data_IF_015092741593
#
_entry.id   IF_015092741593
#
_cell.length_a   1.000
_cell.length_b   1.000
_cell.length_c   1.000
_cell.angle_alpha   90.00
_cell.angle_beta   90.00
_cell.angle_gamma   90.00
#
_symmetry.space_group_name_H-M   'P 1'
#
loop_
_entity.id
_entity.type
_entity.pdbx_description
1 polymer ?
#
# COMPACT_ATOMS: atom_id res chain seq x y z
N UNK A 1 -29.81 -13.34 13.06
CA UNK A 1 -29.06 -13.03 12.18
C UNK A 1 -27.51 -13.21 12.03
N UNK A 2 -27.44 -13.91 11.02
CA UNK A 2 -26.01 -14.10 10.91
C UNK A 2 -25.19 -13.32 10.17
N UNK A 3 -24.80 -12.36 10.80
CA UNK A 3 -23.74 -11.60 10.43
C UNK A 3 -22.51 -12.32 9.90
N UNK A 4 -22.19 -13.08 8.54
CA UNK A 4 -20.62 -12.87 8.11
C UNK A 4 -20.95 -12.13 7.49
N UNK A 5 -19.81 -11.61 7.97
CA UNK A 5 -18.84 -10.21 7.01
C UNK A 5 -17.87 -11.48 5.96
N UNK A 6 -18.21 -11.67 4.66
CA UNK A 6 -17.42 -11.96 3.89
C UNK A 6 -16.36 -10.98 3.04
N UNK A 7 -15.16 -11.82 2.49
CA UNK A 7 -14.60 -10.72 1.67
C UNK A 7 -14.77 -11.47 0.30
N UNK A 8 -15.68 -9.97 -0.50
CA UNK A 8 -15.97 -10.54 -1.57
C UNK A 8 -14.69 -9.63 -2.50
N UNK A 9 -14.70 -10.78 -3.72
CA UNK A 9 -13.61 -10.42 -4.69
C UNK A 9 -14.71 -10.36 -5.97
N UNK A 10 -14.42 -9.19 -6.59
CA UNK A 10 -15.41 -9.01 -8.17
C UNK A 10 -14.06 -8.85 -9.08
N UNK A 11 -13.65 -9.83 -9.96
CA UNK A 11 -13.46 -9.64 -11.55
C UNK A 11 -13.98 -9.14 -12.68
N UNK A 12 -13.53 -8.28 -12.98
CA UNK A 12 -14.28 -7.62 -14.11
C UNK A 12 -13.41 -7.79 -15.29
N UNK A 13 -13.78 -7.96 -16.44
CA UNK A 13 -12.77 -7.88 -17.79
C UNK A 13 -13.43 -6.84 -18.28
N UNK A 14 -13.01 -5.68 -18.83
CA UNK A 14 -12.76 -4.83 -20.12
C UNK A 14 -12.87 -5.03 -21.53
N UNK A 15 -13.98 -4.85 -22.19
CA UNK A 15 -13.47 -5.13 -23.84
C UNK A 15 -12.95 -3.72 -24.53
N UNK A 16 -12.44 -3.84 -25.28
CA UNK A 16 -12.39 -2.66 -26.22
C UNK A 16 -13.39 -1.92 -27.18
N UNK A 17 -14.27 -2.41 -26.48
CA UNK A 17 -15.66 -1.54 -27.01
C UNK A 17 -16.47 -1.08 -25.46
N UNK A 18 -15.63 -0.68 -24.66
CA UNK A 18 -15.66 -0.49 -23.07
C UNK A 18 -16.68 -1.38 -22.14
N UNK A 19 -17.18 -2.54 -22.91
CA UNK A 19 -18.18 -3.65 -21.81
C UNK A 19 -17.49 -4.55 -21.43
N UNK A 20 -18.26 -4.42 -19.75
CA UNK A 20 -18.07 -4.73 -18.74
C UNK A 20 -18.43 -5.93 -18.33
N UNK A 21 -17.38 -7.16 -18.34
CA UNK A 21 -17.98 -8.55 -18.05
C UNK A 21 -17.54 -9.16 -17.35
N UNK A 22 -18.39 -9.81 -15.87
CA UNK A 22 -17.76 -10.27 -14.32
C UNK A 22 -17.29 -11.50 -15.17
N UNK A 23 -16.14 -11.56 -14.94
CA UNK A 23 -15.00 -12.78 -15.29
C UNK A 23 -15.14 -13.85 -13.61
N UNK A 24 -15.63 -13.43 -12.60
CA UNK A 24 -15.69 -13.90 -11.68
C UNK A 24 -16.03 -13.30 -10.36
N UNK A 25 -17.36 -13.50 -9.73
CA UNK A 25 -18.10 -12.89 -8.66
C UNK A 25 -18.38 -14.16 -7.48
N UNK A 26 -17.41 -14.38 -6.41
CA UNK A 26 -18.05 -14.96 -5.79
C UNK A 26 -17.29 -14.54 -4.21
N UNK A 27 -17.90 -15.31 -3.21
CA UNK A 27 -17.18 -14.69 -1.77
C UNK A 27 -16.37 -16.18 -1.99
N UNK A 28 -15.18 -15.17 -1.83
CA UNK A 28 -13.97 -15.76 -0.81
C UNK A 28 -13.86 -16.63 0.41
N UNK A 29 -14.47 -17.69 -0.17
CA UNK A 29 -14.70 -18.68 1.11
C UNK A 29 -15.36 -18.81 2.06
N UNK A 30 -15.75 -19.89 2.68
CA UNK A 30 -15.90 -20.31 4.24
C UNK A 30 -14.56 -20.33 5.19
N UNK A 31 -13.45 -19.75 4.54
CA UNK A 31 -12.05 -19.59 5.64
C UNK A 31 -12.48 -18.84 6.38
N UNK A 32 -13.72 -18.06 6.69
CA UNK A 32 -13.81 -17.33 7.61
C UNK A 32 -13.55 -18.39 9.48
N UNK A 33 -12.16 -18.47 9.67
CA UNK A 33 -12.23 -19.50 10.96
C UNK A 33 -12.75 -18.29 12.03
N UNK A 34 -14.15 -18.65 12.58
CA UNK A 34 -14.93 -18.45 13.43
C UNK A 34 -13.83 -18.22 14.50
N UNK A 35 -13.16 -16.71 15.08
CA UNK A 35 -12.82 -16.76 15.78
C UNK A 35 -14.08 -16.75 17.37
N UNK A 36 -14.11 -17.76 17.95
CA UNK A 36 -14.94 -17.88 18.83
C UNK A 36 -14.61 -16.46 20.15
N UNK A 37 -15.77 -15.64 20.06
CA UNK A 37 -15.58 -14.32 21.01
C UNK A 37 -15.23 -13.43 20.73
N UNK A 38 -15.25 -12.96 19.59
CA UNK A 38 -15.28 -11.54 18.79
C UNK A 38 -16.70 -11.14 18.73
N UNK A 39 -16.93 -10.39 19.38
CA UNK A 39 -18.35 -9.50 19.75
C UNK A 39 -17.42 -8.14 19.58
N UNK A 40 -17.76 -7.80 18.44
CA UNK A 40 -17.24 -6.66 17.55
C UNK A 40 -18.21 -6.01 16.16
N UNK A 41 -19.62 -5.87 15.74
CA UNK A 41 -19.51 -5.09 15.02
C UNK A 41 -18.85 -4.17 15.21
N UNK A 42 -17.23 -4.66 13.85
CA UNK A 42 -16.46 -3.67 13.99
C UNK A 42 -16.18 -3.28 12.30
N UNK A 43 -16.07 -1.79 11.96
CA UNK A 43 -16.11 -1.10 11.48
C UNK A 43 -15.21 -2.28 10.16
N UNK A 44 -15.43 -2.22 9.01
CA UNK A 44 -14.47 -2.40 7.67
C UNK A 44 -14.51 -1.18 7.07
N UNK A 45 -13.62 -0.06 7.91
CA UNK A 45 -13.08 1.24 7.44
C UNK A 45 -11.59 0.60 6.86
N UNK A 46 -11.42 0.95 5.31
CA UNK A 46 -10.47 1.57 4.58
C UNK A 46 -9.45 0.68 5.53
N UNK A 47 -9.18 -0.42 6.01
CA UNK A 47 -7.51 -0.83 6.55
C UNK A 47 -7.15 -2.04 5.60
N UNK A 48 -7.73 -2.25 3.91
CA UNK A 48 -6.88 -3.34 3.24
C UNK A 48 -6.66 -2.51 1.99
N UNK A 49 -6.23 -3.44 1.31
CA UNK A 49 -5.64 -3.08 -0.34
C UNK A 49 -5.80 -4.45 -1.20
N UNK A 50 -5.49 -4.38 -2.41
CA UNK A 50 -5.42 -5.04 -3.58
C UNK A 50 -3.74 -4.93 -4.15
N UNK A 51 -3.02 -5.95 -4.05
CA UNK A 51 -1.46 -5.42 -4.89
C UNK A 51 -2.26 -6.78 -5.93
N UNK A 52 -1.56 -6.38 -7.30
CA UNK A 52 -1.12 -7.18 -8.60
C UNK A 52 0.37 -7.52 -9.16
N UNK A 53 0.49 -8.80 -9.47
CA UNK A 53 1.99 -8.88 -9.47
C UNK A 53 1.86 -10.70 -10.17
N UNK A 54 2.71 -11.14 -10.97
CA UNK A 54 2.92 -12.21 -11.48
C UNK A 54 4.11 -12.96 -10.54
N UNK A 55 3.95 -13.39 -9.19
CA UNK A 55 4.76 -14.13 -8.29
C UNK A 55 5.40 -15.20 -8.46
N UNK A 56 4.57 -16.35 -9.43
CA UNK A 56 5.30 -17.29 -10.18
C UNK A 56 5.95 -17.96 -11.29
N UNK A 57 5.96 -16.39 -12.09
CA UNK A 57 6.25 -16.39 -13.29
C UNK A 57 5.63 -17.14 -14.46
N UNK A 58 4.44 -17.19 -14.61
CA UNK A 58 3.26 -18.04 -15.49
C UNK A 58 3.08 -17.08 -16.10
N UNK A 59 3.24 -15.79 -16.41
CA UNK A 59 3.10 -15.00 -17.25
C UNK A 59 1.29 -14.44 -16.64
N UNK A 60 0.96 -14.79 -15.79
CA UNK A 60 -0.64 -13.96 -15.40
C UNK A 60 -0.18 -13.57 -14.11
N UNK A 61 -0.79 -12.25 -14.20
CA UNK A 61 -1.32 -11.63 -13.29
C UNK A 61 -1.97 -12.04 -12.25
N UNK A 62 -1.32 -12.07 -10.74
CA UNK A 62 -1.87 -12.80 -9.54
C UNK A 62 -1.76 -11.33 -8.24
N UNK A 63 -2.90 -12.15 -7.66
CA UNK A 63 -3.64 -10.90 -6.53
C UNK A 63 -3.10 -11.75 -5.02
N UNK A 64 -2.83 -10.60 -4.86
CA UNK A 64 -2.42 -10.08 -3.38
C UNK A 64 -3.72 -9.44 -2.55
N UNK A 65 -4.34 -10.19 -1.94
CA UNK A 65 -4.85 -9.03 -0.79
C UNK A 65 -5.17 -9.36 0.35
N UNK A 66 -4.75 -8.12 1.26
CA UNK A 66 -4.19 -7.88 2.61
C UNK A 66 -5.47 -6.77 2.77
N UNK A 67 -6.06 -6.79 4.44
CA UNK A 67 -6.95 -6.29 5.48
C UNK A 67 -8.27 -7.03 6.12
N UNK A 68 -8.61 -6.41 6.68
CA UNK A 68 -9.97 -6.64 7.36
C UNK A 68 -9.74 -8.28 8.43
N UNK A 69 -8.23 -8.60 8.93
CA UNK A 69 -7.79 -9.30 9.12
C UNK A 69 -7.23 -10.90 8.30
N UNK A 70 -7.32 -10.64 7.27
CA UNK A 70 -6.68 -11.20 5.65
C UNK A 70 -5.18 -10.65 5.61
N UNK A 71 -3.93 -11.58 4.88
CA UNK A 71 -3.47 -11.77 3.82
C UNK A 71 -3.51 -13.04 3.38
N UNK A 72 -3.35 -12.47 2.22
CA UNK A 72 -4.06 -13.49 1.08
C UNK A 72 -3.79 -13.71 -0.48
N UNK A 73 -2.82 -14.55 -0.66
CA UNK A 73 -2.37 -14.68 -2.46
C UNK A 73 -3.40 -15.42 -2.87
N UNK A 74 -3.41 -15.14 -4.43
CA UNK A 74 -4.86 -15.64 -4.97
C UNK A 74 -3.59 -16.06 -6.60
N UNK A 75 -3.88 -17.33 -6.99
CA UNK A 75 -3.35 -17.46 -8.29
C UNK A 75 -4.06 -17.42 -9.62
N UNK A 76 -3.98 -16.74 -10.64
CA UNK A 76 -4.89 -16.72 -11.52
C UNK A 76 -4.35 -17.90 -12.13
N UNK A 77 -5.11 -18.49 -12.63
CA UNK A 77 -5.31 -20.00 -13.28
C UNK A 77 -5.45 -19.35 -15.55
N UNK A 78 -5.58 -18.16 -15.65
CA UNK A 78 -5.94 -17.78 -16.99
C UNK A 78 -7.76 -17.26 -17.12
N UNK A 79 -8.48 -18.76 -17.16
CA UNK A 79 -9.68 -18.83 -17.07
C UNK A 79 -10.59 -18.26 -16.22
N UNK A 80 -10.18 -18.46 -14.94
CA UNK A 80 -10.45 -18.23 -13.32
C UNK A 80 -9.06 -17.74 -12.53
N UNK A 81 -9.70 -17.18 -11.68
CA UNK A 81 -8.85 -16.71 -10.55
C UNK A 81 -8.96 -18.10 -9.37
N UNK A 82 -8.21 -18.48 -8.67
CA UNK A 82 -8.03 -19.60 -7.75
C UNK A 82 -8.44 -19.08 -6.63
N UNK A 83 -9.33 -19.68 -5.79
CA UNK A 83 -9.63 -19.32 -4.02
C UNK A 83 -8.82 -19.58 -3.25
N UNK A 84 -8.20 -20.80 -3.75
CA UNK A 84 -7.00 -21.30 -2.51
C UNK A 84 -6.15 -19.55 -2.02
N UNK A 85 -5.74 -19.63 -0.75
CA UNK A 85 -4.24 -19.00 -0.21
C UNK A 85 -3.17 -19.71 -1.05
N UNK A 86 -2.37 -19.34 -1.32
CA UNK A 86 -0.94 -20.19 -1.90
C UNK A 86 0.20 -19.38 -0.75
N UNK A 87 -0.01 -18.50 -0.11
CA UNK A 87 0.79 -18.46 0.95
C UNK A 87 1.54 -19.82 1.94
N UNK A 88 2.37 -20.07 1.90
CA UNK A 88 2.52 -21.36 2.97
C UNK A 88 2.34 -20.94 4.32
N UNK A 89 1.78 -22.12 4.59
CA UNK A 89 0.91 -22.44 6.32
C UNK A 89 1.34 -21.44 7.46
N UNK A 90 2.80 -21.36 7.26
CA UNK A 90 3.66 -20.23 8.52
C UNK A 90 3.24 -18.83 8.19
N UNK A 91 2.93 -18.25 7.01
CA UNK A 91 2.59 -17.54 6.62
C UNK A 91 1.38 -16.36 7.04
N UNK A 92 0.38 -17.43 7.05
CA UNK A 92 -0.94 -17.09 7.14
C UNK A 92 -1.09 -16.51 8.63
N UNK A 93 -0.69 -15.43 8.80
CA UNK A 93 -1.29 -14.12 9.76
C UNK A 93 -2.42 -13.28 9.42
N UNK A 94 -3.34 -13.15 10.69
CA UNK A 94 -4.38 -12.18 10.65
C UNK A 94 -3.63 -10.75 10.48
N UNK A 95 -3.80 -9.90 9.38
CA UNK A 95 -3.71 -8.83 9.33
C UNK A 95 -4.38 -7.79 9.23
N UNK A 96 -4.92 -6.98 9.99
CA UNK A 96 -5.42 -5.32 10.58
C UNK A 96 -4.69 -4.25 10.54
N UNK A 97 -5.46 -3.36 9.75
CA UNK A 97 -5.46 -1.97 9.88
C UNK A 97 -3.65 -2.03 9.35
N UNK A 98 -4.02 -2.64 7.55
CA UNK A 98 -2.39 -3.26 7.16
C UNK A 98 -2.27 -2.49 5.68
N UNK A 99 -1.07 -2.73 5.56
CA UNK A 99 -0.49 -2.47 3.79
C UNK A 99 0.45 -3.67 3.98
N UNK A 100 0.46 -3.90 2.43
CA UNK A 100 1.08 -4.86 2.17
C UNK A 100 1.35 -4.68 0.28
N UNK A 101 2.48 -4.89 -0.45
CA UNK A 101 3.24 -4.00 -1.34
C UNK A 101 3.72 -5.29 -1.81
N UNK A 102 4.34 -5.72 -3.54
CA UNK A 102 4.91 -6.47 -4.64
C UNK A 102 6.02 -5.76 -4.41
N UNK A 103 7.04 -6.02 -4.52
CA UNK A 103 8.58 -5.96 -4.70
C UNK A 103 9.54 -6.41 -5.07
N UNK A 104 10.14 -6.38 -6.32
CA UNK A 104 11.45 -7.31 -6.87
C UNK A 104 12.59 -6.36 -5.59
N UNK A 105 13.18 -7.31 -4.71
CA UNK A 105 13.66 -6.32 -3.53
C UNK A 105 15.30 -6.38 -3.40
N UNK A 106 15.26 -7.44 -4.14
CA UNK A 106 17.01 -8.50 -4.10
C UNK A 106 17.44 -8.64 -5.32
N UNK A 107 16.62 -8.15 -7.01
CA UNK A 107 16.90 -8.26 -7.80
C UNK A 107 16.96 -9.38 -8.41
N UNK A 108 16.21 -10.50 -8.21
CA UNK A 108 16.76 -11.69 -8.74
C UNK A 108 15.12 -12.16 -9.54
N UNK A 109 14.61 -11.26 -9.63
CA UNK A 109 13.42 -11.39 -10.89
C UNK A 109 12.21 -11.82 -10.42
N UNK A 110 12.41 -12.06 -8.47
CA UNK A 110 10.77 -12.66 -8.59
C UNK A 110 10.19 -11.38 -7.53
N UNK A 111 8.61 -11.14 -7.27
CA UNK A 111 7.74 -10.69 -6.74
C UNK A 111 8.05 -10.60 -5.09
N UNK A 112 8.69 -10.19 -4.37
CA UNK A 112 8.38 -10.10 -2.83
C UNK A 112 7.56 -9.10 -2.49
N UNK A 113 7.12 -9.80 -0.97
CA UNK A 113 6.12 -9.07 -0.54
C UNK A 113 6.45 -8.54 1.34
N UNK A 114 6.61 -7.47 1.55
CA UNK A 114 6.44 -6.60 2.18
C UNK A 114 4.94 -6.38 2.82
N UNK A 115 4.77 -6.41 4.07
CA UNK A 115 3.46 -6.01 4.92
C UNK A 115 3.53 -5.78 6.16
N UNK A 116 3.05 -4.79 6.68
CA UNK A 116 2.92 -4.07 7.96
C UNK A 116 1.38 -4.27 8.47
N UNK A 117 1.36 -4.39 9.81
CA UNK A 117 -0.08 -4.14 10.02
C UNK A 117 -0.38 -4.90 11.61
N UNK A 118 -1.54 -4.70 12.11
CA UNK A 118 -1.77 -5.48 13.13
C UNK A 118 -2.30 -7.04 13.49
N UNK A 119 -1.63 -7.82 14.01
CA UNK A 119 -1.78 -9.60 14.01
C UNK A 119 -2.74 -9.69 15.32
N UNK A 120 -3.19 -11.35 15.22
CA UNK A 120 -3.39 -11.97 16.51
C UNK A 120 -4.45 -11.19 17.34
N UNK A 121 -5.57 -10.86 16.80
CA UNK A 121 -6.87 -10.01 16.85
C UNK A 121 -6.54 -8.75 17.68
N UNK A 122 -5.13 -7.89 17.16
CA UNK A 122 -4.81 -6.89 17.57
C UNK A 122 -4.11 -6.70 19.03
N UNK A 123 -3.52 -7.87 18.84
CA UNK A 123 -2.54 -7.86 20.29
C UNK A 123 -1.15 -7.18 19.77
N UNK A 124 -0.56 -7.51 18.67
CA UNK A 124 0.47 -7.23 18.47
C UNK A 124 0.91 -6.44 16.79
N UNK A 125 1.68 -5.58 16.58
CA UNK A 125 1.91 -5.39 15.04
C UNK A 125 3.52 -6.08 14.80
N UNK A 126 2.86 -6.16 13.30
CA UNK A 126 4.31 -6.89 12.96
C UNK A 126 4.38 -5.89 11.40
N UNK A 127 6.09 -5.75 10.97
CA UNK A 127 6.38 -5.75 10.21
C UNK A 127 7.53 -6.76 8.94
N UNK A 128 6.76 -7.27 7.85
CA UNK A 128 7.93 -8.77 7.96
C UNK A 128 8.23 -8.30 6.43
N UNK A 129 9.08 -8.69 5.42
CA UNK A 129 9.72 -8.93 4.26
C UNK A 129 9.97 -10.72 4.07
N UNK A 130 9.00 -10.78 2.85
CA UNK A 130 8.78 -12.66 2.54
C UNK A 130 9.48 -12.41 1.04
N UNK A 131 10.51 -12.73 1.16
CA UNK A 131 11.33 -12.97 -0.03
C UNK A 131 10.74 -14.46 -0.37
N UNK A 132 10.83 -14.27 -1.93
CA UNK A 132 10.34 -15.22 -2.97
C UNK A 132 11.57 -15.95 -3.91
N UNK A 133 11.60 -17.17 -3.26
CA UNK A 133 12.39 -17.67 -5.00
C UNK A 133 11.77 -18.66 -5.68
N UNK A 134 11.57 -18.39 -6.47
CA UNK A 134 10.98 -19.23 -7.38
C UNK A 134 11.99 -19.67 -8.23
N UNK A 135 12.07 -20.83 -9.03
CA UNK A 135 12.75 -21.15 -9.54
C UNK A 135 12.68 -21.25 -11.34
N UNK A 136 13.21 -21.81 -12.25
CA UNK A 136 13.18 -21.99 -13.24
C UNK A 136 11.99 -22.56 -13.68
N UNK A 137 11.55 -23.56 -13.25
CA UNK A 137 10.61 -24.60 -13.15
C UNK A 137 8.99 -23.76 -13.17
N UNK A 138 8.92 -22.76 -12.08
CA UNK A 138 7.76 -22.43 -11.70
C UNK A 138 7.71 -23.06 -10.14
N UNK A 139 8.24 -22.99 -9.36
CA UNK A 139 8.40 -23.95 -8.26
C UNK A 139 8.97 -22.20 -7.13
N UNK A 140 7.93 -22.29 -6.40
CA UNK A 140 7.88 -21.06 -5.39
C UNK A 140 8.71 -21.36 -4.08
N UNK A 141 9.41 -21.10 -3.13
CA UNK A 141 9.31 -21.00 -2.08
C UNK A 141 9.54 -19.33 -1.64
N UNK A 142 9.66 -19.61 -0.21
CA UNK A 142 9.24 -18.09 0.41
C UNK A 142 10.57 -18.24 1.65
N UNK A 143 11.02 -17.20 2.27
CA UNK A 143 12.14 -17.33 2.99
C UNK A 143 11.58 -15.41 3.77
N UNK A 144 11.50 -15.66 4.80
CA UNK A 144 11.30 -14.51 6.16
C UNK A 144 12.88 -13.84 5.65
N UNK A 145 13.25 -12.58 6.11
CA UNK A 145 14.50 -11.97 6.15
C UNK A 145 14.07 -11.49 7.31
N UNK A 146 14.54 -12.33 8.26
CA UNK A 146 15.09 -11.73 9.76
C UNK A 146 16.13 -10.47 9.78
N UNK A 147 16.80 -9.97 8.67
CA UNK A 147 17.84 -9.32 9.08
C UNK A 147 17.55 -7.78 9.17
N UNK A 148 15.70 -7.51 8.74
CA UNK A 148 15.18 -5.94 9.03
C UNK A 148 14.71 -5.90 10.20
N UNK A 149 15.19 -4.35 10.44
CA UNK A 149 14.98 -4.25 11.89
C UNK A 149 14.09 -2.81 11.58
N UNK A 150 12.78 -2.57 11.21
CA UNK A 150 11.82 -1.43 11.31
C UNK A 150 10.80 -0.97 12.32
N UNK A 151 10.57 0.08 12.72
CA UNK A 151 9.26 0.25 13.90
C UNK A 151 8.02 -0.40 12.83
N UNK A 152 7.22 -0.83 13.77
CA UNK A 152 6.13 -1.99 13.32
C UNK A 152 4.96 -0.53 13.70
N UNK A 153 4.46 -0.92 12.35
CA UNK A 153 3.40 0.17 12.14
C UNK A 153 2.03 -0.35 11.94
N UNK A 154 0.78 0.63 11.85
CA UNK A 154 -0.45 0.36 11.85
C UNK A 154 -1.31 1.44 11.06
N UNK A 155 -2.43 1.66 10.67
CA UNK A 155 -3.09 2.78 9.86
C UNK A 155 -1.77 3.32 9.17
N UNK A 156 -1.64 2.74 8.47
CA UNK A 156 -0.39 3.55 7.10
C UNK A 156 -0.16 2.61 6.01
N UNK A 157 0.31 3.06 5.50
CA UNK A 157 0.98 3.01 4.12
C UNK A 157 2.54 2.57 3.80
N UNK A 158 2.68 1.98 2.88
CA UNK A 158 3.95 1.28 2.75
C UNK A 158 4.13 1.43 1.13
N UNK A 159 5.09 2.35 0.18
CA UNK A 159 5.47 1.85 -0.92
C UNK A 159 6.29 1.72 -1.40
N UNK A 160 7.07 1.18 -2.80
CA UNK A 160 8.02 1.48 -2.96
C UNK A 160 8.32 1.78 -4.02
N UNK A 161 9.59 2.21 -4.33
CA UNK A 161 10.24 2.95 -5.70
C UNK A 161 12.14 3.38 -5.57
N UNK A 162 12.17 3.05 -6.78
CA UNK A 162 13.55 3.53 -7.21
C UNK A 162 13.91 5.03 -6.78
N UNK A 163 13.87 5.22 -5.83
CA UNK A 163 14.29 6.86 -4.79
C UNK A 163 15.14 7.72 -5.42
N UNK A 164 16.54 7.06 -5.46
CA UNK A 164 17.27 7.73 -5.31
C UNK A 164 18.46 6.96 -7.02
N UNK A 165 17.57 6.18 -7.75
CA UNK A 165 17.95 6.48 -9.27
C UNK A 165 19.14 5.24 -9.54
N UNK A 166 19.03 4.68 -8.53
CA UNK A 166 20.01 3.43 -8.92
C UNK A 166 20.06 1.90 -8.63
N UNK A 167 18.53 1.87 -9.32
CA UNK A 167 17.75 0.89 -9.89
C UNK A 167 17.80 -0.45 -9.00
N UNK A 168 17.26 -0.08 -7.87
CA UNK A 168 16.77 -1.14 -6.36
C UNK A 168 15.96 -0.16 -6.04
N UNK A 169 14.78 -1.45 -5.64
CA UNK A 169 13.91 -0.68 -4.72
C UNK A 169 14.19 -0.40 -3.32
N UNK A 170 13.48 1.13 -3.13
CA UNK A 170 13.48 1.79 -1.79
C UNK A 170 12.43 1.57 -1.25
N UNK A 171 12.01 1.76 -0.18
CA UNK A 171 10.81 1.07 1.15
C UNK A 171 10.95 2.67 2.04
N UNK A 172 9.45 3.31 1.47
CA UNK A 172 8.77 4.35 2.72
C UNK A 172 7.69 3.92 3.39
N UNK A 173 7.77 3.78 4.22
CA UNK A 173 6.63 3.29 5.62
C UNK A 173 6.21 4.53 6.07
N UNK A 174 4.83 4.31 6.54
CA UNK A 174 3.98 5.70 7.10
C UNK A 174 3.07 4.98 7.95
N UNK A 175 3.03 5.58 9.46
CA UNK A 175 1.34 5.05 10.12
C UNK A 175 1.88 5.56 11.27
N UNK A 176 1.17 4.63 12.05
CA UNK A 176 0.94 4.61 13.32
C UNK A 176 1.95 3.76 14.35
N UNK A 177 2.92 3.87 15.41
CA UNK A 177 3.52 2.97 16.46
C UNK A 177 2.45 2.84 17.61
N UNK A 178 2.02 1.51 17.96
CA UNK A 178 1.21 1.56 19.10
C UNK A 178 2.35 1.88 20.53
N UNK A 179 3.47 1.88 20.53
CA UNK A 179 3.73 2.47 22.05
C UNK A 179 3.83 3.98 22.20
N UNK A 180 3.79 4.70 21.21
CA UNK A 180 4.14 6.04 21.47
C UNK A 180 2.73 7.13 21.06
N UNK A 181 1.41 6.36 20.06
CA UNK A 181 0.10 6.57 19.51
C UNK A 181 1.19 8.12 18.79
N UNK A 182 2.12 8.09 18.35
CA UNK A 182 2.44 8.78 17.24
C UNK A 182 2.69 8.63 16.10
N UNK A 183 2.39 9.89 15.32
CA UNK A 183 3.03 8.75 13.67
C UNK A 183 4.51 8.75 13.80
N UNK A 184 4.48 8.10 12.44
CA UNK A 184 6.39 7.87 11.90
C UNK A 184 6.39 7.84 10.54
N UNK A 185 7.35 8.03 10.20
CA UNK A 185 7.36 7.97 8.55
C UNK A 185 8.73 7.89 7.96
N UNK A 186 9.63 6.90 7.77
CA UNK A 186 10.76 6.34 7.83
C UNK A 186 11.29 5.76 6.10
N UNK A 187 11.88 6.45 5.32
CA UNK A 187 12.79 5.94 4.42
C UNK A 187 13.63 5.05 4.34
N UNK A 188 13.60 4.08 3.94
CA UNK A 188 15.05 2.94 3.74
C UNK A 188 15.37 2.94 1.98
N UNK A 189 16.73 3.05 2.34
CA UNK A 189 17.30 2.54 0.97
C UNK A 189 17.50 1.28 0.94
N UNK A 190 17.22 0.90 -0.22
CA UNK A 190 18.10 -0.42 -0.41
C UNK A 190 19.63 -1.00 -1.05
N UNK A 191 20.44 -1.96 -0.93
CA UNK A 191 21.31 -2.06 -1.71
C UNK A 191 20.95 -3.07 -2.85
N UNK A 192 22.12 -3.46 -3.63
CA UNK A 192 21.59 -4.70 -4.94
C UNK A 192 21.97 -6.04 -4.24
N UNK A 193 21.47 -5.92 -3.10
CA UNK A 193 21.30 -7.61 -2.41
C UNK A 193 20.30 -7.48 -1.46
N UNK A 194 19.46 -6.65 -1.32
CA UNK A 194 17.96 -6.26 -0.90
C UNK A 194 18.34 -6.19 0.63
N UNK A 195 19.35 -5.28 0.66
CA UNK A 195 18.98 -4.45 2.26
C UNK A 195 18.61 -3.41 2.52
N UNK A 196 17.70 -3.07 3.25
CA UNK A 196 17.20 -2.10 3.62
C UNK A 196 18.03 -1.34 4.53
N UNK A 197 18.13 -0.26 4.59
CA UNK A 197 18.96 0.71 5.51
C UNK A 197 18.29 2.01 5.42
N UNK A 198 17.82 2.22 6.71
CA UNK A 198 17.41 3.47 7.25
C UNK A 198 17.94 4.76 6.85
N UNK A 199 17.47 5.90 5.91
CA UNK A 199 18.20 7.06 5.64
C UNK A 199 17.72 7.99 6.46
N UNK A 200 18.46 8.42 7.70
CA UNK A 200 18.39 9.12 8.11
C UNK A 200 18.67 10.62 8.26
N UNK A 201 18.90 11.33 6.72
CA UNK A 201 19.56 12.33 6.22
C UNK A 201 18.25 13.18 5.45
N UNK A 202 17.05 12.18 5.72
CA UNK A 202 15.85 12.86 4.71
C UNK A 202 14.84 13.36 6.35
N UNK A 203 14.48 14.92 6.03
CA UNK A 203 12.94 15.24 6.95
C UNK A 203 11.50 15.00 6.30
N UNK A 204 10.82 13.77 6.15
CA UNK A 204 9.95 13.71 6.05
C UNK A 204 8.58 13.50 6.97
N UNK A 205 7.66 14.64 7.55
CA UNK A 205 6.70 14.72 8.27
C UNK A 205 6.23 13.27 8.50
N UNK A 206 6.32 13.20 10.20
CA UNK A 206 5.76 11.78 10.36
C UNK A 206 4.26 12.59 10.53
N UNK A 207 3.55 11.21 10.21
CA UNK A 207 1.86 11.04 9.75
C UNK A 207 1.20 9.67 10.65
N UNK A 208 0.15 9.97 10.63
CA UNK A 208 -0.68 8.74 10.56
C UNK A 208 -1.58 8.59 10.09
N UNK A 209 -2.51 7.07 10.15
CA UNK A 209 -3.65 7.04 8.63
C UNK A 209 -3.30 7.22 7.42
N UNK A 210 -2.20 7.10 6.65
CA UNK A 210 -1.81 7.60 5.90
C UNK A 210 -1.43 6.79 4.67
N UNK A 211 -2.12 8.03 3.32
CA UNK A 211 -1.64 7.15 1.89
C UNK A 211 -0.63 7.58 1.16
N UNK A 212 0.28 7.09 0.60
CA UNK A 212 1.38 7.24 -0.34
C UNK A 212 1.52 7.17 -1.59
N UNK A 213 1.67 7.67 -2.44
CA UNK A 213 2.26 7.45 -3.65
C UNK A 213 3.32 8.40 -4.25
N UNK A 214 4.08 7.12 -5.20
CA UNK A 214 5.02 7.78 -5.29
C UNK A 214 5.11 8.07 -7.66
N UNK A 215 4.77 8.92 -7.90
CA UNK A 215 5.23 9.66 -9.15
C UNK A 215 6.46 11.09 -9.62
N UNK A 216 6.79 11.06 -10.94
CA UNK A 216 7.12 11.71 -11.51
C UNK A 216 6.49 13.37 -11.89
N UNK A 217 6.33 14.08 -10.95
CA UNK A 217 5.24 15.28 -11.11
C UNK A 217 5.90 16.30 -11.79
N UNK A 218 7.12 16.20 -11.89
CA UNK A 218 7.42 17.68 -12.95
C UNK A 218 8.24 16.88 -14.04
N UNK A 219 8.17 15.82 -14.45
CA UNK A 219 8.64 15.50 -15.46
C UNK A 219 10.38 15.30 -15.54
N UNK A 220 11.18 15.14 -14.43
CA UNK A 220 12.06 14.89 -14.64
C UNK A 220 12.80 13.72 -14.50
N UNK A 221 11.70 12.51 -14.26
CA UNK A 221 12.18 11.53 -14.50
C UNK A 221 12.60 10.69 -13.18
N UNK A 222 12.74 11.39 -12.16
CA UNK A 222 12.77 10.75 -10.48
C UNK A 222 11.30 10.48 -9.91
N UNK A 223 10.92 9.92 -8.97
CA UNK A 223 9.79 9.64 -8.08
C UNK A 223 9.51 10.59 -7.00
N UNK A 224 8.82 11.48 -7.48
CA UNK A 224 8.54 12.58 -6.09
C UNK A 224 7.35 11.82 -4.95
N UNK A 225 7.06 12.29 -3.81
CA UNK A 225 6.21 11.65 -3.27
C UNK A 225 5.08 12.68 -2.87
N UNK A 226 3.91 12.01 -2.68
CA UNK A 226 2.63 12.52 -2.35
C UNK A 226 2.40 11.79 -1.18
N UNK A 227 2.43 12.45 -0.20
CA UNK A 227 1.84 11.66 1.29
C UNK A 227 0.56 12.21 2.08
N UNK A 228 -0.60 11.74 2.54
CA UNK A 228 -1.51 12.48 2.89
C UNK A 228 -2.09 11.24 4.08
N UNK A 229 -2.23 12.35 5.39
CA UNK A 229 -2.64 12.08 6.90
C UNK A 229 -2.50 12.69 7.81
N UNK A 230 -2.75 12.43 8.93
CA UNK A 230 -3.11 12.86 10.20
C UNK A 230 -1.80 13.58 10.77
N UNK A 231 -1.45 14.82 10.65
CA UNK A 231 -0.08 15.34 11.31
C UNK A 231 -0.22 15.46 12.71
N UNK A 232 0.17 14.66 13.90
CA UNK A 232 0.55 14.98 15.20
C UNK A 232 1.46 16.05 15.51
N UNK A 233 1.88 16.97 14.73
CA UNK A 233 3.03 17.73 14.85
C UNK A 233 1.59 19.00 15.28
N UNK A 234 0.75 19.03 14.26
CA UNK A 234 -0.16 20.68 14.20
C UNK A 234 -1.73 20.16 14.09
N UNK A 235 -1.56 18.65 14.76
CA UNK A 235 -3.35 18.50 14.65
C UNK A 235 -4.02 18.38 13.83
N UNK A 236 -3.36 18.21 12.40
CA UNK A 236 -4.17 18.60 11.19
C UNK A 236 -4.35 17.89 10.06
N UNK A 237 -5.33 17.37 9.25
CA UNK A 237 -4.91 16.35 8.40
C UNK A 237 -4.20 17.36 7.21
N UNK A 238 -3.39 16.49 6.73
CA UNK A 238 -2.70 16.90 5.72
C UNK A 238 -2.39 16.08 3.98
N UNK A 239 -1.92 16.92 3.10
CA UNK A 239 -1.68 15.82 1.88
C UNK A 239 -0.09 16.51 1.67
N UNK A 240 0.96 16.61 1.45
CA UNK A 240 2.41 17.16 1.30
C UNK A 240 3.25 16.27 0.33
N UNK A 241 2.87 17.31 -0.73
CA UNK A 241 3.87 17.37 -1.81
C UNK A 241 5.49 17.57 -1.68
N UNK A 242 6.62 16.08 -1.87
CA UNK A 242 7.82 16.56 -1.82
C UNK A 242 8.29 16.21 -3.65
N UNK A 243 9.11 17.13 -3.90
CA UNK A 243 9.83 16.81 -4.90
C UNK A 243 11.57 15.97 -4.59
N UNK A 244 11.44 15.22 -5.85
CA UNK A 244 13.02 14.33 -5.17
C UNK A 244 13.82 15.12 -6.21
N UNK A 245 14.70 15.73 -5.35
CA UNK A 245 15.68 16.26 -6.28
C UNK A 245 16.93 15.12 -6.83
N UNK A 246 17.68 15.09 -7.75
CA UNK A 246 18.50 14.02 -8.28
C UNK A 246 19.64 13.52 -6.54
N UNK A 247 19.71 12.07 -6.69
CA UNK A 247 20.12 11.27 -5.94
C UNK A 247 19.17 11.02 -4.57
N UNK A 248 17.88 11.26 -4.89
CA UNK A 248 16.61 10.91 -3.50
C UNK A 248 16.53 11.91 -2.20
N UNK A 249 16.99 13.21 -2.94
CA UNK A 249 16.68 14.36 -1.87
C UNK A 249 15.23 15.28 -1.78
N UNK A 250 14.62 14.90 -0.66
CA UNK A 250 13.20 15.00 -0.82
C UNK A 250 13.17 17.03 -0.49
N UNK A 251 12.62 17.03 -1.56
CA UNK A 251 12.21 18.94 -1.29
C UNK A 251 10.80 19.05 -1.18
N UNK A 252 9.99 19.31 0.10
CA UNK A 252 8.98 20.28 0.60
C UNK A 252 8.56 21.15 -0.54
N UNK A 253 7.52 20.91 -1.48
CA UNK A 253 6.94 21.39 -2.87
C UNK A 253 6.54 22.93 -2.32
N UNK A 254 6.54 24.18 -2.86
CA UNK A 254 6.53 25.59 -2.56
C UNK A 254 4.61 25.95 -2.25
N UNK A 255 3.98 24.71 -2.95
CA UNK A 255 2.95 24.76 -3.34
C UNK A 255 2.40 23.45 -2.14
N UNK A 256 1.37 23.17 -1.31
CA UNK A 256 1.09 22.43 -0.82
C UNK A 256 -0.58 22.28 -0.96
N UNK A 257 -1.25 21.65 -0.96
CA UNK A 257 -2.83 21.46 -0.93
C UNK A 257 -2.87 21.47 0.83
N UNK A 258 -4.07 22.28 0.51
CA UNK A 258 -4.55 23.05 1.82
C UNK A 258 -5.94 21.79 2.45
N UNK A 259 -5.49 20.70 2.28
CA UNK A 259 -6.77 19.26 2.80
C UNK A 259 -5.95 18.27 3.05
N UNK A 260 -6.06 17.26 3.76
CA UNK A 260 -5.70 16.22 3.79
C UNK A 260 -6.68 14.61 4.24
N UNK A 261 -6.65 13.46 4.01
CA UNK A 261 -7.12 12.61 3.90
C UNK A 261 -6.87 11.68 5.21
N UNK A 262 -7.26 10.51 5.72
CA UNK A 262 -7.02 9.18 6.48
C UNK A 262 -7.50 8.28 5.59
N UNK A 263 -7.36 7.20 5.60
CA UNK A 263 -7.77 5.62 5.22
C UNK A 263 -8.25 6.35 4.02
N UNK A 264 -7.29 6.29 3.29
CA UNK A 264 -7.85 6.77 1.63
C UNK A 264 -6.82 6.36 0.70
N UNK A 265 -6.83 6.74 -0.45
CA UNK A 265 -5.98 6.19 -1.74
C UNK A 265 -5.46 7.52 -2.30
N UNK A 266 -4.08 7.95 -3.07
CA UNK A 266 -3.96 8.56 -3.63
C UNK A 266 -3.34 7.65 -4.48
N UNK A 267 -3.50 8.70 -6.31
CA UNK A 267 -3.39 8.01 -7.13
C UNK A 267 -2.54 9.55 -8.18
N UNK A 268 -1.60 9.11 -8.94
CA UNK A 268 -0.76 10.18 -9.72
C UNK A 268 -1.27 9.57 -11.09
N UNK A 269 -1.99 10.53 -12.31
CA UNK A 269 -1.99 10.17 -13.78
C UNK A 269 -2.39 11.11 -14.35
N UNK A 270 -2.11 11.15 -15.36
CA UNK A 270 -2.55 12.33 -16.83
C UNK A 270 -3.72 11.86 -17.31
N UNK A 271 -4.78 12.44 -16.40
CA UNK A 271 -6.14 12.19 -16.57
C UNK A 271 -6.82 13.05 -18.10
N UNK A 272 -5.85 14.44 -18.05
CA UNK A 272 -6.58 15.22 -19.19
C UNK A 272 -5.57 15.02 -20.71
N UNK A 273 -4.53 14.17 -20.63
CA UNK A 273 -3.99 14.27 -21.80
C UNK A 273 -2.74 14.87 -21.93
N UNK A 274 -2.40 16.23 -20.82
CA UNK A 274 -1.86 17.31 -21.46
C UNK A 274 0.21 17.21 -20.85
N UNK A 275 0.18 15.82 -20.28
CA UNK A 275 1.69 15.71 -20.38
C UNK A 275 1.86 16.08 -18.75
N UNK A 276 1.40 15.94 -17.94
CA UNK A 276 1.25 15.98 -16.41
C UNK A 276 0.27 15.55 -15.47
N UNK A 277 1.03 14.95 -14.22
CA UNK A 277 0.18 14.20 -13.65
C UNK A 277 -1.09 15.11 -12.86
N UNK A 278 -2.38 14.56 -13.26
CA UNK A 278 -2.93 14.65 -11.80
C UNK A 278 -2.94 14.03 -10.76
N UNK A 279 -3.63 14.43 -9.69
CA UNK A 279 -3.69 13.60 -8.57
C UNK A 279 -4.99 13.81 -8.16
N UNK A 280 -5.64 12.37 -7.96
CA UNK A 280 -6.64 12.04 -7.53
C UNK A 280 -6.87 11.22 -5.78
N UNK A 281 -7.22 12.09 -4.89
CA UNK A 281 -7.48 11.79 -3.75
C UNK A 281 -8.64 11.50 -3.04
N UNK A 282 -8.53 10.05 -2.26
CA UNK A 282 -9.94 9.36 -1.72
C UNK A 282 -9.71 9.10 -0.36
N UNK A 283 -10.36 9.59 0.66
CA UNK A 283 -10.40 9.03 2.02
C UNK A 283 -11.90 9.90 2.94
N UNK A 284 -10.96 9.82 4.37
CA UNK A 284 -11.86 10.47 4.81
C UNK A 284 -11.62 12.14 5.45
N UNK A 285 -12.12 13.09 5.40
CA UNK A 285 -12.09 14.42 5.68
C UNK A 285 -11.70 14.74 7.23
N UNK A 286 -12.44 13.92 8.24
CA UNK A 286 -12.79 14.77 8.88
C UNK A 286 -12.76 13.50 10.52
N UNK A 287 -12.29 14.54 11.40
CA UNK A 287 -12.32 14.05 12.91
C UNK A 287 -13.63 14.13 13.80
N UNK A 288 -14.85 12.97 13.35
CA UNK A 288 -15.54 12.81 13.62
C UNK A 288 -15.76 11.33 14.24
N UNK A 289 -15.57 11.16 15.88
CA UNK A 289 -15.92 9.63 16.03
C UNK A 289 -17.40 9.15 15.99
N UNK A 290 -18.15 9.90 15.35
CA UNK A 290 -19.65 9.73 15.27
C UNK A 290 -20.20 9.61 14.01
N UNK A 291 -20.26 8.41 12.99
CA UNK A 291 -20.27 7.53 12.28
C UNK A 291 -20.62 8.33 10.89
N UNK A 292 -20.25 9.71 10.64
CA UNK A 292 -20.47 10.34 9.16
C UNK A 292 -19.39 10.83 9.02
N UNK A 293 -18.84 9.67 8.13
CA UNK A 293 -17.59 9.23 7.10
C UNK A 293 -18.33 10.00 5.81
N UNK A 294 -17.13 11.29 5.71
CA UNK A 294 -17.66 11.84 4.17
C UNK A 294 -16.26 11.51 3.35
N UNK A 295 -16.57 10.80 2.40
CA UNK A 295 -15.72 10.25 0.95
C UNK A 295 -15.28 11.62 0.32
N UNK A 296 -14.53 11.99 0.16
CA UNK A 296 -13.77 13.54 -0.75
C UNK A 296 -13.09 12.52 -2.24
N UNK A 297 -12.95 13.05 -3.30
CA UNK A 297 -12.79 13.40 -3.78
C UNK A 297 -12.54 14.13 -4.77
N UNK A 298 -10.83 14.90 -4.83
CA UNK A 298 -10.40 15.84 -5.95
C UNK A 298 -9.50 15.20 -6.56
N UNK A 299 -9.35 16.49 -8.10
CA UNK A 299 -8.07 16.23 -9.08
C UNK A 299 -7.81 17.39 -8.99
N UNK A 300 -6.36 17.78 -8.78
CA UNK A 300 -5.32 18.30 -9.06
C UNK A 300 -4.50 18.40 -10.03
N UNK A 301 -3.86 19.31 -10.54
CA UNK A 301 -3.13 19.46 -11.97
C UNK A 301 -2.26 19.99 -11.31
N UNK A 302 -0.79 19.43 -11.83
CA UNK A 302 0.40 20.03 -10.99
C UNK A 302 1.29 20.31 -12.44
N UNK A 303 1.41 21.19 -12.95
CA UNK A 303 2.56 22.40 -13.69
C UNK A 303 4.12 21.29 -13.94
N UNK A 304 4.45 21.48 -15.00
CA UNK A 304 5.98 21.33 -15.25
C UNK A 304 7.30 21.72 -14.63
N UNK A 305 6.70 22.50 -13.68
CA UNK A 305 7.44 22.97 -12.75
C UNK A 305 7.31 22.67 -11.22
N UNK A 306 6.48 21.62 -10.74
CA UNK A 306 6.12 21.35 -9.48
C UNK A 306 4.89 21.88 -8.97
N UNK A 307 4.60 22.96 -9.25
CA UNK A 307 3.51 23.36 -8.74
C UNK A 307 2.14 23.17 -9.33
N UNK A 308 1.11 22.87 -7.75
CA UNK A 308 0.02 22.63 -7.67
C UNK A 308 -1.08 23.72 -8.48
N UNK A 309 -1.91 23.27 -9.49
CA UNK A 309 -2.71 24.07 -10.20
C UNK A 309 -4.24 24.25 -9.59
N UNK A 310 -4.97 24.70 -8.70
CA UNK A 310 -5.89 24.71 -8.45
C UNK A 310 -7.53 25.05 -9.33
#
# INVERSE_FOLDING_TARGET
YDNQLGLFLNIYSVSSTGVIDTLQSDVVGDYFAYIPGSHSSRYIGGDGGIDFGDYDRDGKIDILVHGAEFLFLTKNLGSSVSLNNYFPSEVIESLGESSAQWGDVDLDGDLDIFWTGLTNGRANITNKLLLNNTDFEGNTSWEFDESMVMPDIRNGSVAWSDIDMDGDLDLLTSGQQITVESGVTKLYLNDPIGRLGEDTSQEIEAMKGTSICFSDLDNDADPDLIISGYSPVDTTLKTLIYINEPTGNFRLADQQLNFGTIFGSIEAIDINLDGYKDIAISGATGHKINYDIYYFVDTLEINGQGDVLS
#
